data_IF_110646655578
#
_entry.id   IF_110646655578
#
_cell.length_a   1.000
_cell.length_b   1.000
_cell.length_c   1.000
_cell.angle_alpha   90.00
_cell.angle_beta   90.00
_cell.angle_gamma   90.00
#
_symmetry.space_group_name_H-M   'P 1'
#
loop_
_entity.id
_entity.type
_entity.pdbx_description
1 polymer ?
#
# COMPACT_ATOMS: atom_id res chain seq x y z
N UNK A 1 12.65 48.69 60.15
CA UNK A 1 13.45 47.99 59.32
C UNK A 1 12.40 47.15 58.34
N UNK A 2 12.45 47.56 57.26
CA UNK A 2 11.15 46.68 56.18
C UNK A 2 11.95 45.79 55.61
N UNK A 3 11.98 44.61 55.74
CA UNK A 3 12.27 43.43 54.99
C UNK A 3 11.84 42.73 53.56
N UNK A 4 12.11 43.64 52.61
CA UNK A 4 11.94 42.70 51.52
C UNK A 4 12.24 41.07 50.96
N UNK A 5 10.85 40.30 51.02
CA UNK A 5 11.59 39.46 50.36
C UNK A 5 10.95 39.05 49.16
N UNK A 6 12.31 39.21 48.24
CA UNK A 6 12.11 38.93 46.94
C UNK A 6 11.98 37.46 46.62
N UNK A 7 10.98 37.57 45.54
CA UNK A 7 10.68 36.08 44.83
C UNK A 7 11.23 35.71 43.61
N UNK A 8 11.64 35.01 43.59
CA UNK A 8 12.54 34.72 42.19
C UNK A 8 11.64 33.52 41.69
N UNK A 9 11.50 34.45 40.54
CA UNK A 9 10.11 33.13 39.57
C UNK A 9 11.10 32.50 38.55
N UNK A 10 11.34 31.49 39.22
CA UNK A 10 12.03 30.67 38.14
C UNK A 10 11.36 29.79 37.08
N UNK A 11 11.44 30.41 35.80
CA UNK A 11 10.61 30.23 34.53
C UNK A 11 11.39 29.18 34.12
N UNK A 12 10.44 27.72 34.01
CA UNK A 12 10.85 26.40 33.83
C UNK A 12 10.42 26.68 32.18
N UNK A 13 11.44 26.68 31.30
CA UNK A 13 11.18 26.65 29.61
C UNK A 13 10.52 25.13 29.30
N UNK A 14 9.71 24.88 28.77
CA UNK A 14 9.40 23.50 28.79
C UNK A 14 9.99 23.24 26.99
N UNK A 15 10.50 23.03 26.75
CA UNK A 15 11.18 22.63 25.24
C UNK A 15 10.42 21.13 25.06
N UNK A 16 9.34 21.31 24.23
CA UNK A 16 8.81 20.40 24.22
C UNK A 16 9.32 20.01 22.47
N UNK A 17 9.95 18.99 22.48
CA UNK A 17 10.19 17.76 21.60
C UNK A 17 9.19 17.86 21.12
N UNK A 18 8.63 18.51 19.46
CA UNK A 18 7.90 18.33 18.36
C UNK A 18 8.33 16.68 18.05
N UNK A 19 7.54 15.90 18.20
CA UNK A 19 7.54 15.00 17.20
C UNK A 19 7.40 15.08 16.26
N UNK A 20 8.17 14.49 14.89
CA UNK A 20 7.73 15.39 13.76
C UNK A 20 6.51 14.87 13.28
N UNK A 21 5.14 15.71 13.37
CA UNK A 21 4.36 15.37 12.54
C UNK A 21 4.54 15.07 11.23
N UNK A 22 3.87 13.53 11.24
CA UNK A 22 3.77 12.56 9.81
C UNK A 22 3.42 13.63 8.53
N UNK A 23 4.33 13.82 7.87
CA UNK A 23 3.46 14.10 6.54
C UNK A 23 2.69 13.36 6.10
N UNK A 24 1.85 13.75 5.65
CA UNK A 24 0.62 12.69 5.28
C UNK A 24 1.70 12.77 3.67
N UNK A 25 1.99 11.21 3.49
CA UNK A 25 2.86 11.22 2.02
C UNK A 25 1.77 10.95 0.96
N UNK A 26 2.10 12.06 0.50
CA UNK A 26 1.75 12.35 -0.85
C UNK A 26 1.99 10.92 -1.93
N UNK A 27 1.63 10.22 -1.41
CA UNK A 27 1.51 8.65 -2.00
C UNK A 27 0.13 8.32 -3.06
N UNK A 28 -0.23 9.25 -3.81
CA UNK A 28 -1.45 9.79 -4.53
C UNK A 28 -1.81 8.97 -5.65
N UNK A 29 -0.49 8.63 -6.41
CA UNK A 29 -0.61 7.34 -7.09
C UNK A 29 -0.93 6.06 -6.93
N UNK A 30 -1.02 5.37 -6.48
CA UNK A 30 -1.13 4.04 -5.78
C UNK A 30 -2.11 3.69 -4.81
N UNK A 31 -2.93 4.98 -3.90
CA UNK A 31 -3.67 4.71 -2.67
C UNK A 31 -4.88 5.14 -3.16
N UNK A 32 -5.73 3.66 -2.42
CA UNK A 32 -7.49 4.04 -2.93
C UNK A 32 -8.24 3.56 -1.53
N UNK A 33 -9.23 4.43 -1.54
CA UNK A 33 -9.90 4.38 -0.31
C UNK A 33 -9.71 5.72 0.70
N UNK A 34 -10.50 5.80 1.48
CA UNK A 34 -10.13 6.61 2.50
C UNK A 34 -10.66 6.08 3.85
N UNK A 35 -9.85 6.80 4.87
CA UNK A 35 -9.99 6.32 6.34
C UNK A 35 -9.11 6.63 6.61
N UNK A 36 -8.65 6.31 8.59
CA UNK A 36 -7.65 6.22 9.73
C UNK A 36 -6.94 5.46 9.47
N UNK A 37 -7.50 4.28 9.03
CA UNK A 37 -6.80 3.12 9.11
C UNK A 37 -6.10 3.02 7.33
N UNK A 38 -5.04 2.35 7.57
CA UNK A 38 -4.20 2.16 6.10
C UNK A 38 -3.51 0.72 6.04
N UNK A 39 -3.99 -0.21 5.38
CA UNK A 39 -3.61 -1.23 4.57
C UNK A 39 -2.29 -1.21 3.59
N UNK A 40 -0.92 -1.34 3.61
CA UNK A 40 0.02 -1.16 2.93
C UNK A 40 0.51 -2.76 2.45
N UNK A 41 0.40 -3.09 0.76
CA UNK A 41 0.53 -4.20 0.63
C UNK A 41 2.03 -3.93 -0.10
N UNK A 42 2.97 -4.70 0.11
CA UNK A 42 4.01 -5.54 -0.34
C UNK A 42 3.98 -6.49 -1.13
N UNK A 43 4.51 -6.39 -2.24
CA UNK A 43 4.29 -7.36 -3.24
C UNK A 43 5.06 -7.53 -4.50
N UNK A 44 5.74 -8.74 -5.28
CA UNK A 44 6.29 -8.72 -6.73
C UNK A 44 5.51 -9.97 -7.57
N UNK A 45 4.99 -9.27 -8.31
CA UNK A 45 4.25 -10.40 -9.44
C UNK A 45 5.02 -11.88 -9.11
N UNK A 46 6.54 -11.63 -9.99
CA UNK A 46 6.78 -12.97 -10.12
C UNK A 46 7.20 -13.73 -8.59
N UNK A 47 6.79 -13.36 -7.63
CA UNK A 47 6.83 -13.89 -6.48
C UNK A 47 5.97 -15.17 -6.16
N UNK A 48 6.06 -16.75 -6.03
CA UNK A 48 5.45 -17.78 -5.76
C UNK A 48 4.46 -17.22 -4.78
N UNK A 49 4.62 -17.07 -3.55
CA UNK A 49 3.69 -16.75 -2.42
C UNK A 49 3.09 -15.87 -2.71
N UNK A 50 3.09 -14.69 -3.20
CA UNK A 50 2.73 -13.29 -3.70
C UNK A 50 1.65 -13.44 -4.57
N UNK A 51 1.90 -14.44 -5.99
CA UNK A 51 0.53 -15.17 -6.30
C UNK A 51 -0.16 -16.02 -5.97
N UNK A 52 -0.15 -16.90 -4.68
CA UNK A 52 -0.75 -17.75 -4.04
C UNK A 52 -1.80 -16.78 -3.15
N UNK A 53 -1.20 -15.57 -2.60
CA UNK A 53 -1.97 -15.03 -1.85
C UNK A 53 -3.34 -14.15 -2.57
N UNK A 54 -2.41 -13.61 -3.83
CA UNK A 54 -3.16 -12.65 -4.55
C UNK A 54 -4.85 -12.92 -4.22
N UNK A 55 -5.05 -14.42 -4.57
CA UNK A 55 -6.94 -14.92 -4.93
C UNK A 55 -7.24 -14.49 -3.57
N UNK A 56 -6.80 -14.73 -2.54
CA UNK A 56 -7.36 -14.27 -1.30
C UNK A 56 -7.39 -13.11 -0.49
N UNK A 57 -6.55 -12.27 -1.24
CA UNK A 57 -6.38 -10.62 -0.73
C UNK A 57 -7.25 -9.41 -2.09
N UNK A 58 -7.20 -10.26 -2.61
CA UNK A 58 -8.20 -9.15 -3.96
C UNK A 58 -9.60 -9.04 -3.43
N UNK A 59 -10.45 -10.24 -2.95
CA UNK A 59 -11.90 -10.10 -2.53
C UNK A 59 -12.44 -9.45 -1.60
N UNK A 60 -10.89 -9.30 -0.72
CA UNK A 60 -11.05 -8.95 0.85
C UNK A 60 -10.47 -7.22 0.56
N UNK A 61 -9.57 -7.16 -0.82
CA UNK A 61 -9.15 -5.41 -0.75
C UNK A 61 -10.90 -4.72 -1.45
N UNK A 62 -10.77 -5.54 -2.80
CA UNK A 62 -12.45 -4.85 -3.18
C UNK A 62 -13.24 -4.77 -2.32
N UNK A 63 -14.13 -5.99 -1.13
CA UNK A 63 -14.87 -5.64 -0.11
C UNK A 63 -14.48 -4.11 0.82
N UNK A 64 -13.03 -4.00 0.93
CA UNK A 64 -12.99 -3.66 2.25
C UNK A 64 -12.57 -1.79 1.34
N UNK A 65 -12.67 -1.59 0.18
CA UNK A 65 -12.48 -0.40 -0.72
C UNK A 65 -14.02 -0.09 -0.86
N UNK A 66 -15.36 -0.80 -1.27
CA UNK A 66 -16.63 -0.96 -1.39
C UNK A 66 -17.02 -0.09 -0.02
N UNK A 67 -16.29 -1.04 1.13
CA UNK A 67 -17.07 -0.31 2.00
C UNK A 67 -16.86 0.88 2.70
N UNK A 68 -15.31 1.43 2.46
CA UNK A 68 -14.56 2.48 3.10
C UNK A 68 -14.40 2.51 3.95
N UNK A 69 -13.57 3.51 4.98
CA UNK A 69 -13.10 3.73 5.90
C UNK A 69 -11.30 3.18 5.90
N UNK A 70 -11.18 2.37 4.92
CA UNK A 70 -9.76 1.98 5.27
C UNK A 70 -8.94 2.75 3.71
N UNK A 71 -7.94 3.47 3.86
CA UNK A 71 -6.85 3.41 2.95
C UNK A 71 -5.79 2.58 2.69
N UNK A 72 -5.68 1.77 1.10
CA UNK A 72 -4.92 0.46 0.84
C UNK A 72 -3.81 0.79 -0.19
N UNK A 73 -2.61 0.67 0.04
CA UNK A 73 -1.70 0.92 -0.49
C UNK A 73 -0.95 0.38 -1.17
N UNK A 74 -0.59 0.22 -2.33
CA UNK A 74 0.31 -0.77 -3.40
C UNK A 74 2.16 -0.57 -3.65
N UNK A 75 2.85 -1.52 -3.25
CA UNK A 75 4.06 -1.18 -3.10
C UNK A 75 4.61 -2.49 -4.17
N UNK A 76 5.22 -2.51 -5.17
CA UNK A 76 5.47 -3.47 -5.69
C UNK A 76 7.27 -3.55 -5.04
N UNK A 77 7.56 -4.50 -4.78
CA UNK A 77 8.81 -4.70 -4.36
C UNK A 77 9.68 -5.60 -5.25
N UNK A 78 11.02 -4.62 -5.90
CA UNK A 78 11.80 -5.11 -6.80
C UNK A 78 12.12 -6.24 -6.51
N UNK A 79 12.19 -7.36 -6.01
CA UNK A 79 12.86 -9.31 -5.86
C UNK A 79 12.80 -9.46 -7.53
N UNK A 80 12.53 -9.67 -8.50
CA UNK A 80 12.43 -10.02 -9.18
C UNK A 80 12.57 -9.14 -10.83
N UNK A 81 13.81 -9.80 -12.28
CA UNK A 81 14.50 -8.67 -12.98
C UNK A 81 12.52 -8.15 -13.90
N UNK A 82 11.54 -8.76 -13.75
CA UNK A 82 10.45 -8.64 -14.50
C UNK A 82 9.87 -7.12 -14.06
N UNK A 83 9.63 -7.30 -12.63
CA UNK A 83 8.89 -6.65 -11.85
C UNK A 83 8.66 -5.02 -11.93
N UNK A 84 10.14 -4.47 -11.88
CA UNK A 84 10.22 -3.53 -12.47
C UNK A 84 8.85 -2.84 -14.33
N UNK A 85 9.62 -3.53 -15.22
CA UNK A 85 8.48 -3.27 -16.03
C UNK A 85 6.42 -3.95 -15.99
N UNK A 86 6.88 -4.32 -15.18
CA UNK A 86 4.84 -4.89 -14.48
C UNK A 86 4.61 -3.59 -13.47
N UNK A 87 5.45 -3.30 -13.06
CA UNK A 87 5.17 -1.90 -12.10
C UNK A 87 4.87 -0.63 -12.97
N UNK A 88 5.63 -0.36 -14.07
CA UNK A 88 5.38 0.27 -14.77
C UNK A 88 4.06 0.88 -16.12
N UNK A 89 3.70 -0.76 -15.79
CA UNK A 89 2.40 -0.90 -16.88
C UNK A 89 1.21 -0.82 -15.71
N UNK A 90 1.34 -1.53 -14.65
CA UNK A 90 0.45 -0.78 -13.35
C UNK A 90 0.15 0.36 -12.98
N UNK A 91 0.64 1.19 -12.82
CA UNK A 91 1.14 2.84 -12.59
C UNK A 91 0.83 3.30 -14.04
N UNK A 92 0.87 3.27 -14.83
CA UNK A 92 0.42 3.37 -16.79
C UNK A 92 -1.23 3.52 -16.67
N UNK A 93 -1.98 2.14 -15.88
CA UNK A 93 -2.96 1.67 -15.89
C UNK A 93 -4.04 2.63 -14.43
N UNK A 94 -2.99 2.86 -13.41
CA UNK A 94 -3.61 3.93 -11.91
C UNK A 94 -3.37 5.05 -12.83
N UNK A 95 -2.66 5.49 -13.52
CA UNK A 95 -2.68 6.94 -13.95
C UNK A 95 -3.50 7.38 -15.18
N UNK A 96 -4.36 6.40 -15.82
CA UNK A 96 -5.63 6.35 -16.72
C UNK A 96 -6.93 6.39 -15.95
N UNK A 97 -7.03 5.70 -14.74
CA UNK A 97 -8.40 5.76 -14.48
C UNK A 97 -7.97 5.35 -12.75
N UNK A 98 -8.56 6.44 -11.95
CA UNK A 98 -8.16 6.35 -11.25
C UNK A 98 -9.55 5.87 -9.73
N UNK A 99 -10.12 5.09 -10.71
CA UNK A 99 -11.35 3.99 -10.09
C UNK A 99 -10.72 2.94 -9.50
N UNK A 100 -10.59 2.39 -8.39
CA UNK A 100 -10.07 1.21 -7.68
C UNK A 100 -10.54 -0.14 -8.71
N UNK A 101 -11.48 -0.42 -9.11
CA UNK A 101 -12.29 -1.77 -9.75
C UNK A 101 -11.11 -1.71 -11.07
N UNK A 102 -10.82 -0.37 -11.95
CA UNK A 102 -9.44 -0.82 -13.06
C UNK A 102 -8.71 -1.31 -12.37
N UNK A 103 -7.97 -0.41 -11.68
CA UNK A 103 -6.98 -0.70 -10.72
C UNK A 103 -7.09 -2.33 -10.84
N UNK A 104 -7.66 -2.81 -9.82
CA UNK A 104 -7.47 -3.93 -9.30
C UNK A 104 -7.68 -5.36 -10.67
N UNK A 105 -8.47 -4.84 -11.33
CA UNK A 105 -8.57 -5.45 -13.14
C UNK A 105 -7.30 -5.52 -13.78
N UNK A 106 -6.95 -4.52 -13.48
CA UNK A 106 -5.32 -4.47 -14.38
C UNK A 106 -4.10 -5.14 -13.54
N UNK A 107 -4.56 -4.94 -11.67
CA UNK A 107 -3.55 -6.02 -11.12
C UNK A 107 -3.73 -7.80 -11.31
N UNK A 108 -4.95 -7.71 -11.64
CA UNK A 108 -4.91 -9.02 -11.56
C UNK A 108 -4.82 -9.73 -13.10
N UNK A 109 -4.72 -8.83 -13.96
CA UNK A 109 -4.33 -9.07 -15.50
C UNK A 109 -2.70 -9.41 -15.24
N UNK A 110 -2.21 -8.48 -14.89
CA UNK A 110 -0.55 -8.52 -14.53
C UNK A 110 -0.33 -10.08 -13.93
N UNK A 111 -0.99 -10.28 -12.39
CA UNK A 111 -0.65 -11.27 -11.56
C UNK A 111 -0.55 -12.75 -12.61
N UNK A 112 -1.74 -12.68 -13.44
CA UNK A 112 -1.87 -13.66 -14.03
C UNK A 112 -1.33 -14.02 -15.29
N UNK A 113 -0.42 -12.70 -15.70
CA UNK A 113 0.70 -12.92 -16.80
C UNK A 113 2.15 -13.53 -16.64
N UNK A 114 2.32 -12.94 -15.14
CA UNK A 114 3.61 -13.39 -14.33
C UNK A 114 4.02 -14.80 -13.86
N UNK A 115 2.06 -15.28 -13.60
CA UNK A 115 2.16 -16.69 -12.95
C UNK A 115 2.68 -17.74 -14.45
N UNK A 116 2.15 -16.91 -15.72
CA UNK A 116 2.40 -18.06 -16.58
C UNK A 116 3.71 -17.72 -17.49
N UNK A 117 4.70 -17.50 -16.41
CA UNK A 117 6.34 -17.06 -16.86
C UNK A 117 6.47 -16.48 -18.29
N UNK A 118 5.59 -15.98 -18.78
CA UNK A 118 5.34 -15.39 -20.50
C UNK A 118 5.60 -13.78 -20.09
N UNK A 119 6.56 -13.10 -20.78
CA UNK A 119 6.69 -11.23 -20.94
C UNK A 119 7.87 -10.34 -19.88
N UNK A 120 8.72 -10.57 -20.78
CA UNK A 120 9.43 -9.57 -20.37
C UNK A 120 9.53 -8.54 -22.06
N UNK A 121 8.20 -8.59 -22.35
CA UNK A 121 8.26 -8.46 -23.69
C UNK A 121 6.93 -6.70 -23.18
N UNK A 122 6.86 -5.55 -23.34
CA UNK A 122 6.14 -4.87 -23.41
C UNK A 122 4.80 -4.62 -24.19
N UNK A 123 5.16 -4.95 -25.77
CA UNK A 123 4.27 -5.14 -26.21
C UNK A 123 2.88 -5.87 -25.90
N UNK A 124 3.09 -7.05 -25.45
CA UNK A 124 2.43 -8.59 -25.06
C UNK A 124 1.58 -7.57 -23.93
N UNK A 125 2.65 -7.02 -22.39
CA UNK A 125 1.21 -6.22 -21.25
C UNK A 125 0.37 -5.08 -21.68
N UNK A 126 0.97 -4.55 -22.60
CA UNK A 126 -0.08 -3.70 -23.11
C UNK A 126 -0.92 -4.31 -24.31
N UNK A 127 -1.05 -5.09 -24.57
CA UNK A 127 -2.15 -5.80 -25.26
C UNK A 127 -2.93 -6.29 -24.55
N UNK A 128 -2.29 -7.37 -23.81
CA UNK A 128 -3.14 -8.10 -22.24
C UNK A 128 -4.04 -7.07 -21.63
N UNK A 129 -3.62 -5.77 -21.07
CA UNK A 129 -4.41 -4.99 -20.53
C UNK A 129 -5.62 -4.29 -21.70
N UNK A 130 -4.94 -3.88 -22.70
CA UNK A 130 -5.97 -3.42 -23.73
C UNK A 130 -6.95 -4.23 -24.17
N UNK A 131 -7.01 -5.35 -23.93
CA UNK A 131 -7.96 -6.57 -24.63
C UNK A 131 -8.75 -6.38 -23.66
N UNK A 132 -8.15 -5.94 -22.41
CA UNK A 132 -9.34 -6.31 -20.60
C UNK A 132 -10.06 -4.64 -20.85
N UNK A 133 -9.63 -3.97 -21.74
CA UNK A 133 -10.59 -2.43 -22.00
C UNK A 133 -9.66 -1.34 -20.11
N UNK A 134 -8.43 -1.87 -20.27
CA UNK A 134 -7.73 -0.96 -19.54
C UNK A 134 -7.04 0.11 -20.30
N UNK A 135 -7.34 1.07 -19.95
CA UNK A 135 -6.53 2.53 -20.74
C UNK A 135 -5.22 2.28 -20.19
N UNK A 136 -4.00 2.39 -21.00
CA UNK A 136 -2.92 3.23 -20.35
C UNK A 136 -2.68 5.07 -20.76
N UNK A 137 -1.74 5.59 -19.28
CA UNK A 137 -1.12 6.39 -20.05
C UNK A 137 0.22 6.43 -19.76
N UNK A 138 0.91 7.51 -20.90
CA UNK A 138 2.51 7.06 -20.63
C UNK A 138 2.62 8.08 -19.51
N UNK A 139 3.81 7.83 -18.42
CA UNK A 139 3.90 8.21 -17.46
C UNK A 139 5.61 7.66 -17.22
N UNK A 140 6.06 8.68 -16.55
CA UNK A 140 7.42 8.61 -15.64
C UNK A 140 7.54 7.43 -14.82
N UNK A 141 7.62 6.31 -13.99
CA UNK A 141 7.43 5.42 -12.74
C UNK A 141 8.49 5.75 -12.02
N UNK A 142 9.53 7.17 -12.25
CA UNK A 142 10.64 6.97 -11.27
C UNK A 142 10.84 7.52 -10.04
N UNK A 143 9.70 8.96 -10.08
CA UNK A 143 9.18 9.21 -8.96
C UNK A 143 7.91 8.47 -8.15
N UNK A 144 7.61 7.28 -8.53
CA UNK A 144 6.55 6.22 -7.63
C UNK A 144 7.83 5.47 -7.31
N UNK A 145 8.76 5.16 -7.70
CA UNK A 145 9.78 4.02 -7.70
C UNK A 145 10.51 4.51 -6.58
N UNK A 146 11.10 5.84 -6.44
CA UNK A 146 11.73 6.03 -5.65
C UNK A 146 10.58 6.46 -4.18
N UNK A 147 9.51 6.61 -3.99
CA UNK A 147 8.87 6.65 -2.76
C UNK A 147 8.41 4.90 -2.34
N UNK A 148 7.95 4.25 -2.90
CA UNK A 148 8.06 2.67 -2.56
C UNK A 148 9.78 2.23 -2.36
N UNK A 149 10.96 2.73 -2.94
CA UNK A 149 12.21 2.10 -2.00
C UNK A 149 12.49 2.87 -0.63
N UNK A 150 12.07 4.50 -0.46
CA UNK A 150 11.66 4.98 1.10
C UNK A 150 10.72 4.12 1.86
N UNK A 151 9.37 3.46 1.18
CA UNK A 151 8.67 2.76 2.12
C UNK A 151 9.18 1.38 2.50
N UNK A 152 9.89 0.81 1.18
CA UNK A 152 10.52 -0.72 1.15
C UNK A 152 11.53 -0.25 2.78
N UNK A 153 12.50 0.54 2.92
CA UNK A 153 13.40 0.57 3.65
C UNK A 153 12.41 1.44 5.06
N UNK A 154 11.76 2.32 5.40
CA UNK A 154 10.93 2.65 6.39
C UNK A 154 10.57 1.26 6.91
N UNK A 155 9.62 0.56 6.21
CA UNK A 155 8.67 -0.24 6.80
C UNK A 155 10.09 -1.31 7.35
N UNK A 156 11.29 -1.42 6.36
CA UNK A 156 12.25 -2.61 6.64
C UNK A 156 11.91 -3.94 6.17
N UNK A 157 10.74 -3.82 4.89
CA UNK A 157 10.97 -4.97 3.59
C UNK A 157 11.75 -5.89 3.21
N UNK A 158 12.43 -7.00 3.63
CA UNK A 158 13.29 -7.85 3.02
C UNK A 158 12.67 -9.05 2.18
N UNK A 159 11.26 -9.13 2.35
CA UNK A 159 10.51 -9.97 1.98
C UNK A 159 8.94 -9.74 1.36
N UNK A 160 8.79 -10.70 0.25
CA UNK A 160 7.50 -10.33 -0.23
C UNK A 160 6.23 -11.87 0.01
N UNK A 161 4.86 -12.22 0.35
CA UNK A 161 4.28 -11.12 0.42
C UNK A 161 4.50 -10.11 1.96
N UNK A 162 4.39 -8.98 2.01
CA UNK A 162 4.31 -8.28 3.24
C UNK A 162 3.30 -7.42 3.51
N UNK A 163 2.33 -7.75 4.71
CA UNK A 163 1.41 -6.28 4.12
C UNK A 163 1.46 -5.52 5.79
N UNK A 164 1.62 -3.87 5.92
CA UNK A 164 1.79 -3.52 7.18
C UNK A 164 -0.12 -2.58 7.48
N UNK A 165 -0.52 -3.19 8.27
CA UNK A 165 -1.86 -2.67 8.49
C UNK A 165 -1.35 -1.64 10.20
N UNK A 166 -2.04 -0.57 9.77
CA UNK A 166 -1.46 0.79 10.73
C UNK A 166 -3.26 1.36 10.70
N UNK A 167 -2.99 1.89 12.67
CA UNK A 167 -3.92 3.38 12.47
C UNK A 167 -3.01 4.35 13.39
N UNK A 168 -2.98 5.37 12.45
CA UNK A 168 -2.09 6.63 12.82
C UNK A 168 -0.38 6.20 13.20
N UNK A 169 -0.19 6.83 14.24
CA UNK A 169 1.23 6.94 14.58
C UNK A 169 1.25 5.16 15.76
N UNK A 170 -0.14 5.32 16.39
CA UNK A 170 -0.43 4.31 17.81
C UNK A 170 -0.46 3.06 17.39
N UNK A 171 -0.87 2.29 16.29
CA UNK A 171 -0.81 1.17 15.87
C UNK A 171 -0.27 1.03 14.53
N UNK A 172 0.70 -0.13 14.74
CA UNK A 172 1.17 -1.03 13.41
C UNK A 172 1.32 -2.17 13.67
N UNK A 173 0.68 -2.96 12.98
CA UNK A 173 0.97 -4.80 12.89
C UNK A 173 1.52 -5.13 11.46
N UNK A 174 2.68 -5.77 11.03
CA UNK A 174 3.51 -6.40 10.23
C UNK A 174 3.22 -7.64 9.90
N UNK A 175 2.12 -8.27 8.90
CA UNK A 175 2.24 -9.63 8.41
C UNK A 175 2.98 -10.18 7.41
N UNK A 176 4.42 -11.04 7.69
CA UNK A 176 5.22 -11.61 6.55
C UNK A 176 4.45 -12.65 6.07
N UNK A 177 4.60 -12.75 4.75
CA UNK A 177 4.35 -14.05 3.96
C UNK A 177 2.75 -14.55 4.01
N UNK A 178 2.86 -15.88 2.90
CA UNK A 178 1.38 -15.75 2.58
C UNK A 178 0.09 -16.73 4.01
N UNK A 179 1.37 -17.10 4.99
CA UNK A 179 0.10 -18.05 6.02
C UNK A 179 -0.30 -17.00 7.28
N UNK A 180 0.99 -16.19 7.49
CA UNK A 180 0.45 -14.79 7.94
C UNK A 180 -0.32 -14.27 7.89
N UNK A 181 -0.60 -14.19 6.28
CA UNK A 181 -2.01 -12.68 5.85
C UNK A 181 -3.00 -13.80 5.99
N UNK A 182 -2.93 -15.16 5.08
CA UNK A 182 -4.24 -15.92 5.59
C UNK A 182 -4.55 -16.11 7.16
N UNK A 183 -4.11 -16.30 7.65
CA UNK A 183 -4.22 -16.94 9.06
C UNK A 183 -4.79 -15.59 10.06
N UNK A 184 -4.22 -14.27 9.87
CA UNK A 184 -3.98 -13.46 10.65
C UNK A 184 -4.64 -11.81 10.50
N UNK A 185 -3.93 -11.69 9.08
CA UNK A 185 -4.45 -10.01 8.70
C UNK A 185 -6.29 -10.39 7.58
N UNK A 186 -6.27 -11.77 6.90
CA UNK A 186 -7.75 -11.55 6.76
C UNK A 186 -8.74 -11.70 7.80
N UNK A 187 -8.39 -12.74 8.41
CA UNK A 187 -9.63 -12.38 9.93
C UNK A 187 -9.59 -11.09 10.60
N UNK A 188 -8.82 -10.22 10.79
CA UNK A 188 -8.34 -9.09 11.51
C UNK A 188 -8.93 -8.18 10.40
N UNK A 189 -8.75 -8.04 8.89
CA UNK A 189 -9.59 -6.98 8.71
C UNK A 189 -11.26 -7.25 8.51
N UNK A 190 -11.22 -8.84 8.61
CA UNK A 190 -12.94 -9.33 8.65
C UNK A 190 -13.39 -8.81 10.12
N UNK A 191 -12.83 -8.41 11.40
CA UNK A 191 -13.30 -8.52 12.36
C UNK A 191 -13.51 -6.96 12.34
N UNK A 192 -12.53 -6.06 11.89
CA UNK A 192 -12.32 -4.47 12.02
C UNK A 192 -13.26 -4.04 11.21
N UNK A 193 -13.58 -4.82 10.05
CA UNK A 193 -14.63 -4.03 8.97
C UNK A 193 -15.75 -5.27 8.60
N UNK A 194 -16.38 -5.38 9.82
CA UNK A 194 -17.71 -6.82 9.35
C UNK A 194 -18.09 -6.13 8.07
N UNK A 195 -18.61 -7.28 7.45
CA UNK A 195 -19.90 -7.18 6.15
C UNK A 195 -20.94 -6.14 6.45
N UNK A 196 -21.17 -4.73 5.93
CA UNK A 196 -22.12 -4.53 6.01
C UNK A 196 -23.41 -5.68 6.72
N UNK A 197 -24.44 -5.07 7.35
CA UNK A 197 -25.98 -5.85 6.79
C UNK A 197 -26.34 -5.17 5.75
N UNK A 198 -26.66 -6.58 4.65
CA UNK A 198 -27.46 -5.72 3.20
C UNK A 198 -28.81 -5.44 4.54
N UNK A 199 -29.11 -3.98 4.30
CA UNK A 199 -30.26 -3.44 4.01
C UNK A 199 -31.38 -3.92 3.29
#
# INVERSE_FOLDING_TARGET
AMMLLGYIFVSFSFSGSATPAYAADNTSSVSYGKGSWELIIFTDYFCPPCQSVEKDLEPEIERLLARGGIKITFVDFPGHKGTALYAKYFLSACASDKGYQNVMKARNILFALAGQKKVDQENVLAAALKSKNIALKVIDPKPVFNQWSEMIKRFEIDQTPTCILRFSSAYKRKYIDSEHIRTELIPELQKRFPKGKSK
#
